data_IF_101218228269
#
_entry.id   IF_101218228269
#
_cell.length_a   1.000
_cell.length_b   1.000
_cell.length_c   1.000
_cell.angle_alpha   90.00
_cell.angle_beta   90.00
_cell.angle_gamma   90.00
#
_symmetry.space_group_name_H-M   'P 1'
#
loop_
_entity.id
_entity.type
_entity.pdbx_description
1 polymer ?
#
# COMPACT_ATOMS: atom_id res chain seq x y z
N UNK A 1 -18.76 4.44 6.89
CA UNK A 1 -18.12 3.07 7.35
C UNK A 1 -16.61 3.22 7.65
N UNK A 2 -15.79 2.57 8.16
CA UNK A 2 -14.20 2.45 8.07
C UNK A 2 -13.62 1.41 7.40
N UNK A 3 -13.49 1.41 6.37
CA UNK A 3 -12.35 0.58 5.49
C UNK A 3 -10.59 0.26 5.56
N UNK A 4 -10.04 -0.58 5.23
CA UNK A 4 -8.86 -0.85 5.03
C UNK A 4 -8.43 -1.20 3.54
N UNK A 5 -7.04 -0.92 2.86
CA UNK A 5 -6.93 -1.36 1.92
C UNK A 5 -4.89 -1.54 2.52
N UNK A 6 -5.09 -2.87 2.30
CA UNK A 6 -3.42 -3.07 2.03
C UNK A 6 -2.90 -3.52 0.82
N UNK A 7 -1.49 -3.00 0.82
CA UNK A 7 -0.47 -3.30 -1.01
C UNK A 7 0.62 -4.17 -0.20
N UNK A 8 0.91 -5.00 -0.96
CA UNK A 8 1.98 -5.72 -0.74
C UNK A 8 3.20 -5.55 -1.38
N UNK A 9 4.39 -5.84 -1.77
CA UNK A 9 5.57 -5.98 -2.53
C UNK A 9 6.70 -6.67 -2.00
N UNK A 10 7.04 -7.46 -2.84
CA UNK A 10 8.43 -8.49 -2.23
C UNK A 10 10.09 -8.41 -2.91
N UNK A 11 9.76 -7.53 -3.93
CA UNK A 11 11.14 -7.56 -4.94
C UNK A 11 12.10 -6.54 -5.28
N UNK A 12 12.93 -6.33 -5.63
CA UNK A 12 14.13 -5.31 -5.27
C UNK A 12 13.79 -3.78 -5.80
N UNK A 13 12.84 -3.31 -6.51
CA UNK A 13 12.19 -1.84 -6.57
C UNK A 13 10.71 -1.86 -5.55
N UNK A 14 10.61 -2.82 -4.89
CA UNK A 14 8.74 -2.59 -3.80
C UNK A 14 8.48 -1.17 -3.61
N UNK A 15 9.15 -0.09 -3.22
CA UNK A 15 8.35 1.01 -2.69
C UNK A 15 7.95 1.78 -3.82
N UNK A 16 9.00 1.90 -4.76
CA UNK A 16 8.09 3.09 -6.25
C UNK A 16 6.86 2.28 -6.98
N UNK A 17 7.01 0.67 -7.13
CA UNK A 17 6.25 0.02 -7.58
C UNK A 17 4.53 0.26 -7.11
N UNK A 18 4.98 0.12 -5.45
CA UNK A 18 3.78 0.14 -4.14
C UNK A 18 3.14 1.44 -4.54
N UNK A 19 4.32 2.51 -4.59
CA UNK A 19 3.03 4.21 -4.26
C UNK A 19 2.78 4.26 -5.83
N UNK A 20 3.21 3.49 -6.89
CA UNK A 20 2.83 3.36 -8.17
C UNK A 20 1.14 3.03 -8.36
N UNK A 21 1.48 1.74 -7.28
CA UNK A 21 -0.30 1.34 -7.33
C UNK A 21 -0.82 1.99 -6.28
N UNK A 22 -0.89 2.52 -5.49
CA UNK A 22 -1.75 3.24 -4.66
C UNK A 22 -1.99 4.42 -5.19
N UNK A 23 -1.35 5.42 -5.87
CA UNK A 23 -1.79 6.64 -6.71
C UNK A 23 -2.58 6.03 -7.53
N UNK A 24 -2.67 5.21 -8.30
CA UNK A 24 -3.47 4.20 -8.95
C UNK A 24 -5.06 3.96 -8.75
N UNK A 25 -4.69 3.70 -7.69
CA UNK A 25 -6.05 2.92 -6.69
C UNK A 25 -6.73 4.39 -5.94
N UNK A 26 -6.24 5.39 -5.72
CA UNK A 26 -6.48 6.62 -5.22
C UNK A 26 -7.41 7.30 -6.37
N UNK A 27 -6.39 7.62 -7.65
CA UNK A 27 -7.20 7.84 -8.91
C UNK A 27 -8.49 7.67 -9.26
N UNK A 28 -8.46 6.25 -8.94
CA UNK A 28 -9.25 5.84 -9.64
C UNK A 28 -11.03 5.90 -8.33
N UNK A 29 -10.42 6.21 -7.35
CA UNK A 29 -11.12 6.37 -6.30
C UNK A 29 -12.26 7.55 -6.63
N UNK A 30 -11.61 8.60 -7.65
CA UNK A 30 -12.09 9.74 -8.05
C UNK A 30 -12.96 11.21 -6.53
N UNK A 31 -12.30 11.26 -5.45
CA UNK A 31 -12.72 11.86 -4.41
C UNK A 31 -13.48 11.27 -3.26
N UNK A 32 -13.89 10.06 -3.68
CA UNK A 32 -15.17 9.45 -3.29
C UNK A 32 -14.28 8.92 -1.80
N UNK A 33 -13.08 9.11 -1.58
CA UNK A 33 -12.73 8.41 -0.58
C UNK A 33 -11.86 9.61 0.47
N UNK A 34 -11.97 9.27 1.93
CA UNK A 34 -11.53 10.45 3.02
C UNK A 34 -10.35 9.44 3.69
N UNK A 35 -9.16 9.87 3.38
CA UNK A 35 -8.14 8.99 3.83
C UNK A 35 -7.94 9.16 5.41
N UNK A 36 -7.79 8.35 6.44
CA UNK A 36 -7.60 8.79 7.50
C UNK A 36 -6.38 8.46 8.42
N UNK A 37 -5.58 7.04 8.10
CA UNK A 37 -4.60 6.60 8.01
C UNK A 37 -3.46 6.42 7.03
N UNK A 38 -2.50 6.40 6.99
CA UNK A 38 -1.33 6.00 5.77
C UNK A 38 -0.41 5.20 6.66
N UNK A 39 -0.26 4.26 6.67
CA UNK A 39 1.00 3.07 7.56
C UNK A 39 1.87 2.76 5.75
N UNK A 40 3.48 2.77 6.69
CA UNK A 40 4.02 2.00 5.72
C UNK A 40 5.50 1.43 6.67
N UNK A 41 5.43 0.11 6.42
CA UNK A 41 6.31 -0.78 7.17
C UNK A 41 7.37 -1.88 5.86
N UNK A 42 8.39 -1.72 6.65
CA UNK A 42 9.70 -2.01 5.49
C UNK A 42 9.89 -3.29 6.11
N UNK A 43 10.31 -4.20 5.51
CA UNK A 43 11.30 -5.32 6.03
C UNK A 43 11.73 -6.20 5.48
N UNK A 44 12.91 -6.03 5.89
CA UNK A 44 14.63 -6.33 4.61
C UNK A 44 15.18 -7.40 5.79
N UNK A 45 16.19 -8.71 4.50
CA UNK A 45 16.25 -10.12 5.30
C UNK A 45 17.02 -10.75 4.59
N UNK A 46 17.33 -12.04 4.73
CA UNK A 46 17.92 -12.93 4.04
C UNK A 46 17.09 -14.26 4.28
N UNK A 47 16.78 -14.81 2.56
CA UNK A 47 15.38 -16.07 3.05
C UNK A 47 16.69 -17.01 3.17
N UNK A 48 16.28 -18.35 3.37
CA UNK A 48 16.68 -19.63 3.59
C UNK A 48 17.33 -19.99 2.45
N UNK A 49 17.22 -19.34 1.26
CA UNK A 49 18.48 -19.58 0.21
C UNK A 49 19.62 -18.81 0.21
N UNK A 50 19.91 -17.72 1.18
CA UNK A 50 20.95 -16.74 1.48
C UNK A 50 20.70 -15.36 0.32
N UNK A 51 19.35 -15.35 -0.25
CA UNK A 51 19.07 -14.41 -1.43
C UNK A 51 18.79 -13.24 -0.27
N UNK A 52 19.06 -12.03 -0.62
CA UNK A 52 18.35 -10.94 0.07
C UNK A 52 16.75 -10.50 -0.19
N UNK A 53 16.19 -9.81 0.78
CA UNK A 53 15.12 -9.53 0.22
C UNK A 53 14.33 -8.63 0.64
N UNK A 54 13.65 -7.24 0.30
CA UNK A 54 13.22 -6.40 0.47
C UNK A 54 11.12 -6.41 0.43
N UNK A 55 10.98 -6.66 1.82
CA UNK A 55 9.25 -6.68 1.37
C UNK A 55 8.86 -5.06 1.76
N UNK A 56 7.85 -4.10 1.08
CA UNK A 56 7.09 -3.26 1.32
C UNK A 56 5.59 -3.83 1.50
N UNK A 57 5.06 -2.76 2.98
CA UNK A 57 3.51 -3.00 3.08
C UNK A 57 3.15 -1.70 3.30
N UNK A 58 2.23 -1.10 2.44
CA UNK A 58 1.48 0.37 2.30
C UNK A 58 0.06 -0.37 2.96
N UNK A 59 -0.61 0.43 4.11
CA UNK A 59 -1.74 -0.03 4.67
C UNK A 59 -2.19 1.60 4.35
N UNK A 60 -3.73 1.85 4.21
CA UNK A 60 -4.68 3.04 4.21
C UNK A 60 -5.58 2.32 4.74
N UNK A 61 -6.06 3.06 5.89
CA UNK A 61 -7.24 3.42 6.80
C UNK A 61 -8.01 4.47 6.13
N UNK A 62 -9.14 4.20 5.66
CA UNK A 62 -10.16 5.29 4.65
C UNK A 62 -11.43 5.26 4.92
N UNK A 63 -12.55 6.35 4.96
CA UNK A 63 -13.59 6.60 4.41
C UNK A 63 -14.29 6.52 3.36
N UNK A 64 -15.10 5.69 2.61
CA UNK A 64 -16.06 5.61 1.63
C UNK A 64 -16.73 7.04 1.53
N UNK A 65 -16.65 8.04 1.40
CA UNK A 65 -17.39 9.18 1.04
C UNK A 65 -19.51 8.54 0.05
N UNK A 66 -20.57 8.51 0.33
CA UNK A 66 -21.46 8.26 -1.00
C UNK A 66 -20.99 9.19 -1.84
N UNK A 67 -21.05 8.61 -2.89
CA UNK A 67 -21.22 9.06 -4.12
C UNK A 67 -22.35 9.88 -4.73
N UNK A 68 -22.44 11.49 -4.89
CA UNK A 68 -23.38 12.32 -5.29
C UNK A 68 -24.42 11.80 -5.35
#
# INVERSE_FOLDING_TARGET
MEKVKIFTGATGNTFEELEKEVNQWLRKQNRTIQIIVREVRTISGTNLEGHAFINCTIVIFYHKNPTP
#
